data_IF_113404650825
#
_entry.id   IF_113404650825
#
_cell.length_a   1.000
_cell.length_b   1.000
_cell.length_c   1.000
_cell.angle_alpha   90.00
_cell.angle_beta   90.00
_cell.angle_gamma   90.00
#
_symmetry.space_group_name_H-M   'P 1'
#
loop_
_entity.id
_entity.type
_entity.pdbx_description
1 polymer ?
#
# COMPACT_ATOMS: atom_id res chain seq x y z
N UNK A 1 8.91 -1.67 -19.75
CA UNK A 1 9.12 -0.96 -18.58
C UNK A 1 8.80 -1.76 -17.16
N UNK A 2 7.14 -2.09 -17.00
CA UNK A 2 6.98 -2.70 -15.65
C UNK A 2 7.53 -4.18 -15.85
N UNK A 3 7.65 -4.75 -16.77
CA UNK A 3 8.33 -6.16 -16.91
C UNK A 3 9.57 -6.45 -16.13
N UNK A 4 10.51 -5.12 -16.60
CA UNK A 4 11.83 -5.08 -16.27
C UNK A 4 12.15 -5.03 -14.69
N UNK A 5 11.04 -4.17 -14.29
CA UNK A 5 10.52 -3.88 -12.61
C UNK A 5 10.40 -5.21 -12.21
N UNK A 6 9.64 -5.75 -12.50
CA UNK A 6 9.28 -7.20 -11.90
C UNK A 6 10.13 -7.94 -12.27
N UNK A 7 11.20 -8.40 -12.99
CA UNK A 7 12.54 -9.17 -12.99
C UNK A 7 13.05 -8.54 -12.69
N UNK A 8 13.72 -7.09 -11.80
CA UNK A 8 14.78 -6.32 -11.09
C UNK A 8 13.73 -6.93 -9.73
N UNK A 9 12.39 -6.91 -9.08
CA UNK A 9 12.19 -7.83 -7.77
C UNK A 9 12.30 -8.92 -7.86
N UNK A 10 12.08 -9.86 -8.99
CA UNK A 10 11.80 -11.34 -8.44
C UNK A 10 13.55 -11.52 -8.35
N UNK A 11 14.65 -11.04 -8.53
CA UNK A 11 16.02 -11.02 -8.11
C UNK A 11 16.60 -11.82 -7.49
N UNK A 12 16.07 -10.66 -5.62
CA UNK A 12 16.35 -11.08 -4.69
C UNK A 12 15.26 -12.21 -4.06
N UNK A 13 14.25 -12.59 -4.61
CA UNK A 13 13.70 -12.93 -3.50
C UNK A 13 14.49 -14.38 -4.29
N UNK A 14 14.81 -14.81 -5.56
CA UNK A 14 14.95 -15.98 -6.48
C UNK A 14 16.86 -16.19 -5.72
N UNK A 15 17.54 -15.24 -5.39
CA UNK A 15 18.98 -15.12 -4.60
C UNK A 15 19.04 -15.81 -2.96
N UNK A 16 17.65 -15.02 -2.49
CA UNK A 16 16.72 -15.66 -0.93
C UNK A 16 17.10 -17.14 -0.91
N UNK A 17 15.92 -17.58 -1.88
CA UNK A 17 15.45 -19.15 -2.02
C UNK A 17 16.94 -19.77 -2.29
N UNK A 18 17.68 -20.10 -3.40
CA UNK A 18 18.75 -20.49 -3.89
C UNK A 18 20.05 -20.26 -3.04
N UNK A 19 20.44 -19.07 -2.19
CA UNK A 19 22.24 -19.12 -2.06
C UNK A 19 22.42 -18.75 -0.39
N UNK A 20 20.68 -18.42 0.25
CA UNK A 20 20.92 -17.99 1.64
C UNK A 20 20.31 -19.67 2.50
N UNK A 21 21.04 -20.07 3.43
CA UNK A 21 20.54 -21.14 3.99
C UNK A 21 19.48 -20.81 4.60
N UNK A 22 18.87 -22.21 5.00
CA UNK A 22 17.69 -21.99 4.96
C UNK A 22 17.89 -21.92 7.06
N UNK A 23 17.53 -20.98 7.26
CA UNK A 23 17.80 -20.32 8.91
C UNK A 23 16.05 -19.96 9.51
N UNK A 24 16.15 -20.75 10.81
CA UNK A 24 15.10 -20.72 11.40
C UNK A 24 14.28 -19.42 11.37
N UNK A 25 13.22 -18.92 11.06
CA UNK A 25 12.28 -17.92 11.13
C UNK A 25 12.46 -16.86 12.48
N UNK A 26 13.04 -15.75 12.16
CA UNK A 26 13.23 -15.07 12.92
C UNK A 26 11.92 -14.03 13.33
N UNK A 27 11.54 -13.23 14.47
CA UNK A 27 10.73 -12.10 15.30
C UNK A 27 10.66 -11.00 14.04
N UNK A 28 11.44 -10.63 13.69
CA UNK A 28 11.75 -9.90 12.59
C UNK A 28 10.84 -10.02 11.02
N UNK A 29 11.11 -11.09 11.08
CA UNK A 29 10.89 -11.95 8.99
C UNK A 29 8.91 -11.70 9.75
N UNK A 30 8.67 -11.84 11.37
CA UNK A 30 7.35 -11.82 11.34
C UNK A 30 6.47 -10.90 11.81
N UNK A 31 7.34 -9.64 11.91
CA UNK A 31 6.86 -8.53 11.84
C UNK A 31 6.95 -8.12 10.20
N UNK A 32 7.75 -7.80 9.45
CA UNK A 32 8.00 -7.64 8.48
C UNK A 32 6.65 -8.32 7.44
N UNK A 33 6.74 -9.53 7.77
CA UNK A 33 5.21 -10.23 7.18
C UNK A 33 4.02 -9.70 7.38
N UNK A 34 3.65 -9.54 8.68
CA UNK A 34 3.13 -8.78 9.25
C UNK A 34 2.96 -7.56 8.65
N UNK A 35 4.02 -6.79 8.41
CA UNK A 35 3.38 -5.44 8.11
C UNK A 35 2.88 -5.14 6.51
N UNK A 36 3.52 -6.08 5.24
CA UNK A 36 2.90 -6.25 4.28
C UNK A 36 1.54 -5.95 4.01
N UNK A 37 0.91 -6.96 4.50
CA UNK A 37 -1.01 -6.98 4.50
C UNK A 37 -1.44 -6.28 5.02
N UNK A 38 -0.88 -5.19 6.10
CA UNK A 38 -1.41 -4.44 6.50
C UNK A 38 -1.10 -3.31 5.77
N UNK A 39 0.08 -2.82 5.38
CA UNK A 39 0.11 -1.78 4.23
C UNK A 39 -0.46 -2.26 2.52
N UNK A 40 -0.76 -3.11 2.46
CA UNK A 40 -1.95 -3.67 1.48
C UNK A 40 -3.65 -3.46 1.65
N UNK A 41 -3.80 -3.49 2.97
CA UNK A 41 -5.28 -3.24 2.97
C UNK A 41 -5.00 -1.53 3.01
N UNK A 42 -4.01 -0.62 3.91
CA UNK A 42 -4.27 0.74 3.51
C UNK A 42 -4.43 0.74 2.14
N UNK A 43 -3.92 0.62 1.43
CA UNK A 43 -3.53 0.58 0.27
C UNK A 43 -5.17 0.41 -0.61
N UNK A 44 -5.42 -0.51 -0.21
CA UNK A 44 -7.09 -1.10 -0.61
C UNK A 44 -7.71 -0.14 -0.34
N UNK A 45 -7.83 0.83 1.12
CA UNK A 45 -8.84 0.94 1.59
C UNK A 45 -8.34 2.79 0.90
N UNK A 46 -7.46 3.34 0.54
CA UNK A 46 -7.50 4.52 0.09
C UNK A 46 -7.82 4.64 -1.84
N UNK A 47 -7.60 3.30 -2.03
CA UNK A 47 -7.72 3.42 -3.23
C UNK A 47 -9.39 3.39 -2.91
N UNK A 48 -10.27 2.85 -3.16
CA UNK A 48 -11.75 2.91 -2.80
C UNK A 48 -12.02 4.14 -2.17
N UNK A 49 -11.28 4.96 -1.35
CA UNK A 49 -11.62 6.33 -0.90
C UNK A 49 -12.15 7.24 -2.14
N UNK A 50 -10.91 7.39 -2.53
CA UNK A 50 -10.51 7.77 -4.15
C UNK A 50 -11.29 7.90 -5.16
N UNK A 51 -11.83 6.38 -5.52
CA UNK A 51 -12.95 5.90 -6.16
C UNK A 51 -14.53 6.47 -6.06
N UNK A 52 -14.89 6.06 -4.54
CA UNK A 52 -16.14 6.84 -3.95
C UNK A 52 -16.01 8.45 -4.16
N UNK A 53 -15.20 9.02 -3.55
CA UNK A 53 -14.81 10.63 -4.15
C UNK A 53 -14.97 10.92 -5.77
N UNK A 54 -14.24 10.17 -6.51
CA UNK A 54 -14.37 10.56 -7.68
C UNK A 54 -15.64 10.18 -8.61
N UNK A 55 -16.19 9.35 -7.99
CA UNK A 55 -17.92 8.95 -8.24
C UNK A 55 -18.58 9.50 -8.14
N UNK A 56 -18.44 10.03 -6.96
CA UNK A 56 -19.53 11.63 -6.08
C UNK A 56 -19.28 12.64 -6.96
N UNK A 57 -18.43 13.29 -7.10
CA UNK A 57 -17.62 14.13 -7.88
C UNK A 57 -18.39 14.49 -9.29
N UNK A 58 -18.10 13.32 -9.83
CA UNK A 58 -18.56 13.11 -11.20
C UNK A 58 -20.02 13.35 -11.65
N UNK A 59 -21.09 12.62 -10.58
CA UNK A 59 -22.39 12.74 -10.49
C UNK A 59 -23.10 13.89 -9.67
N UNK A 60 -22.33 14.45 -9.52
CA UNK A 60 -22.70 16.22 -8.46
C UNK A 60 -22.53 17.09 -9.74
N UNK A 61 -21.66 17.14 -9.94
CA UNK A 61 -20.66 18.10 -11.24
C UNK A 61 -21.43 17.58 -12.75
N UNK A 62 -21.64 17.17 -13.03
CA UNK A 62 -22.21 16.24 -14.00
C UNK A 62 -23.49 16.27 -14.71
N UNK A 63 -24.44 15.57 -13.49
CA UNK A 63 -25.77 14.89 -13.58
C UNK A 63 -26.56 15.71 -12.76
N UNK A 64 -25.82 16.93 -11.67
CA UNK A 64 -27.09 17.39 -10.55
C UNK A 64 -27.64 16.26 -10.01
N UNK A 65 -27.51 14.75 -10.23
CA UNK A 65 -27.95 13.78 -10.06
C UNK A 65 -27.64 13.31 -8.54
N UNK A 66 -28.99 12.66 -7.55
CA UNK A 66 -28.21 12.08 -6.05
C UNK A 66 -27.52 10.94 -6.01
N UNK A 67 -26.38 10.90 -5.53
CA UNK A 67 -25.15 9.87 -5.59
C UNK A 67 -26.19 8.76 -4.52
N UNK A 68 -25.87 7.53 -5.44
CA UNK A 68 -25.96 6.46 -4.50
C UNK A 68 -25.24 5.75 -3.59
N UNK A 69 -25.19 6.04 -2.58
CA UNK A 69 -24.39 5.65 -1.47
C UNK A 69 -24.41 4.24 -1.54
N UNK A 70 -24.96 3.49 -2.14
CA UNK A 70 -25.06 1.85 -2.13
C UNK A 70 -23.70 1.38 -2.78
N UNK A 71 -24.17 1.84 -3.87
CA UNK A 71 -22.77 1.64 -4.72
C UNK A 71 -21.28 1.84 -4.12
N UNK A 72 -20.93 2.50 -3.00
CA UNK A 72 -19.99 2.57 -2.28
C UNK A 72 -19.36 1.08 -1.65
N UNK A 73 -18.31 1.09 -2.17
CA UNK A 73 -17.25 -0.12 -0.69
C UNK A 73 -17.55 -0.29 0.65
N UNK A 74 -18.40 -0.99 1.30
CA UNK A 74 -18.83 -0.86 2.48
C UNK A 74 -17.73 -0.29 3.37
N UNK A 75 -16.41 -0.79 3.08
CA UNK A 75 -15.15 -0.36 3.88
C UNK A 75 -14.96 1.53 3.94
N UNK A 76 -14.97 2.20 2.95
CA UNK A 76 -15.27 3.04 2.27
C UNK A 76 -15.46 4.55 4.04
N UNK A 77 -17.13 4.07 4.19
CA UNK A 77 -17.23 4.71 5.83
C UNK A 77 -17.81 6.57 5.61
N UNK A 78 -17.27 6.99 4.51
CA UNK A 78 -16.97 8.46 4.18
C UNK A 78 -17.95 8.90 3.29
N UNK A 79 -19.01 9.94 4.37
CA UNK A 79 -19.99 11.18 3.74
C UNK A 79 -19.36 12.18 2.86
N UNK A 80 -19.68 12.00 1.75
CA UNK A 80 -18.95 13.22 0.97
C UNK A 80 -20.48 14.35 0.64
N UNK A 81 -19.64 15.40 0.73
CA UNK A 81 -20.70 16.95 0.92
C UNK A 81 -20.38 17.47 -0.28
N UNK A 82 -21.21 18.54 -0.88
CA UNK A 82 -21.19 19.14 -2.65
C UNK A 82 -19.65 20.54 -2.21
N UNK A 83 -19.63 20.82 -0.91
CA UNK A 83 -18.33 21.31 -0.88
C UNK A 83 -16.96 20.70 -1.20
N UNK A 84 -16.91 19.60 -0.78
CA UNK A 84 -16.06 18.30 -1.32
C UNK A 84 -15.53 18.43 -2.38
N UNK A 85 -16.69 17.84 -3.53
CA UNK A 85 -16.86 17.55 -4.67
C UNK A 85 -16.36 19.33 -5.20
N UNK A 86 -17.02 20.71 -4.84
CA UNK A 86 -16.48 22.10 -5.07
C UNK A 86 -14.68 22.22 -5.31
N UNK A 87 -14.02 21.79 -3.80
CA UNK A 87 -12.95 22.33 -4.06
C UNK A 87 -12.12 20.90 -4.86
N UNK A 88 -12.72 19.37 -4.92
CA UNK A 88 -12.42 18.94 -6.26
C UNK A 88 -10.66 17.71 -6.14
N UNK A 89 -10.82 18.12 -4.04
CA UNK A 89 -9.70 16.95 -4.00
C UNK A 89 -9.99 16.84 -2.54
N UNK A 90 -9.81 15.26 -2.02
CA UNK A 90 -10.30 14.47 -0.59
C UNK A 90 -9.41 15.25 0.25
N UNK A 91 -9.83 15.29 0.99
CA UNK A 91 -9.50 15.69 2.24
C UNK A 91 -10.16 14.96 4.26
N UNK A 92 -10.41 13.73 3.50
CA UNK A 92 -11.15 12.62 4.59
C UNK A 92 -10.58 11.47 4.46
N UNK A 93 -10.69 10.72 5.52
CA UNK A 93 -10.26 9.15 5.61
C UNK A 93 -8.90 9.25 5.98
N UNK A 94 -8.10 8.74 4.95
CA UNK A 94 -6.82 8.78 4.90
C UNK A 94 -5.67 9.40 4.58
N UNK A 95 -6.65 9.71 3.33
CA UNK A 95 -6.27 11.30 2.60
C UNK A 95 -6.76 12.83 3.43
N UNK A 96 -6.98 12.55 4.49
CA UNK A 96 -6.54 13.52 6.02
C UNK A 96 -5.09 13.61 5.98
N UNK A 97 -4.32 12.23 6.49
CA UNK A 97 -3.32 12.77 6.73
C UNK A 97 -2.17 12.69 5.50
N UNK A 98 -2.28 12.26 4.70
CA UNK A 98 -1.27 12.34 3.02
C UNK A 98 -2.34 12.63 2.10
N UNK A 99 -1.78 13.74 1.01
CA UNK A 99 -2.46 14.09 0.01
C UNK A 99 -2.49 12.75 -1.38
N UNK A 100 -1.34 12.30 -1.06
CA UNK A 100 -0.98 10.91 -1.96
C UNK A 100 -0.95 9.46 -0.76
N UNK A 101 -1.67 9.00 -0.74
CA UNK A 101 -2.08 8.10 0.65
C UNK A 101 -1.41 7.01 -0.15
N UNK A 102 -2.10 6.54 -1.12
CA UNK A 102 -1.85 5.78 -2.39
C UNK A 102 -0.30 5.22 -2.69
N UNK A 103 0.17 6.54 -2.86
CA UNK A 103 1.34 6.83 -3.34
C UNK A 103 2.34 6.39 -1.96
N UNK A 104 2.37 7.27 -1.02
CA UNK A 104 2.63 6.71 0.39
C UNK A 104 2.60 5.32 0.75
N UNK A 105 1.70 4.19 0.64
CA UNK A 105 1.90 3.09 1.35
C UNK A 105 2.44 2.37 0.29
N UNK A 106 2.50 2.85 -1.55
CA UNK A 106 2.90 2.23 -2.22
C UNK A 106 4.63 2.07 -1.97
N UNK A 107 5.25 3.38 -1.87
CA UNK A 107 6.20 3.81 -1.43
C UNK A 107 7.14 2.84 -0.15
N UNK A 108 5.78 3.03 0.64
CA UNK A 108 6.45 1.87 2.15
C UNK A 108 6.99 0.85 1.51
N UNK A 109 5.69 -0.23 1.05
CA UNK A 109 5.83 -1.30 0.66
C UNK A 109 7.27 -1.86 -0.27
N UNK A 110 7.28 -0.75 -1.16
CA UNK A 110 8.48 -0.81 -2.19
C UNK A 110 10.07 -0.90 -1.18
N UNK A 111 10.03 0.06 0.19
CA UNK A 111 11.08 0.33 1.13
C UNK A 111 11.22 -1.15 1.70
N UNK A 112 9.85 -1.91 2.50
CA UNK A 112 10.23 -2.74 3.30
C UNK A 112 10.63 -3.94 2.46
N UNK A 113 10.29 -4.53 1.62
CA UNK A 113 10.63 -5.33 0.99
C UNK A 113 12.01 -5.94 0.39
N UNK A 114 12.96 -4.47 0.30
CA UNK A 114 14.55 -4.50 0.85
C UNK A 114 15.03 -4.75 2.03
N UNK A 115 14.48 -3.99 2.68
CA UNK A 115 15.17 -4.59 4.07
C UNK A 115 14.70 -5.58 4.71
N UNK A 116 13.71 -6.30 4.30
CA UNK A 116 13.27 -8.00 4.86
C UNK A 116 14.55 -8.76 4.85
N UNK A 117 15.20 -8.21 2.81
CA UNK A 117 16.48 -9.53 2.76
C UNK A 117 17.72 -8.50 2.98
N UNK A 118 18.02 -7.16 3.51
CA UNK A 118 18.94 -6.39 4.10
C UNK A 118 19.33 -7.12 5.24
N UNK A 119 18.17 -7.12 6.48
CA UNK A 119 18.21 -7.36 7.96
C UNK A 119 18.20 -8.78 7.95
N UNK A 120 17.57 -9.56 7.10
CA UNK A 120 18.25 -10.98 7.02
C UNK A 120 20.00 -11.22 6.60
N UNK A 121 20.40 -10.63 5.41
CA UNK A 121 21.81 -10.82 5.31
C UNK A 121 22.48 -10.50 6.45
N UNK A 122 22.47 -9.33 7.06
CA UNK A 122 23.14 -8.72 7.89
C UNK A 122 23.45 -8.94 9.23
N UNK A 123 22.39 -9.97 9.58
CA UNK A 123 22.39 -11.01 10.63
C UNK A 123 23.33 -12.39 10.51
N UNK A 124 23.45 -12.54 9.56
CA UNK A 124 24.57 -13.60 9.12
C UNK A 124 25.94 -14.00 8.88
N UNK A 125 26.55 -12.38 8.91
CA UNK A 125 27.56 -12.19 9.23
C UNK A 125 28.44 -12.62 10.23
N UNK A 126 28.18 -12.20 11.89
CA UNK A 126 28.87 -12.15 12.54
C UNK A 126 29.30 -14.07 13.32
N UNK A 127 28.42 -14.86 12.44
CA UNK A 127 28.77 -16.51 13.16
C UNK A 127 30.12 -17.03 12.66
N UNK A 128 30.57 -16.41 11.42
CA UNK A 128 31.22 -17.58 10.49
C UNK A 128 32.82 -17.00 10.79
N UNK A 129 33.58 -16.17 12.06
CA UNK A 129 34.59 -16.46 12.72
C UNK A 129 34.49 -16.65 14.52
N UNK A 130 34.32 -17.69 14.04
CA UNK A 130 34.54 -18.67 15.68
C UNK A 130 35.17 -19.85 14.98
#
# INVERSE_FOLDING_TARGET
>A
MLNILLLILGFPIHTASTIQPHTPIAPYDLLLASLTPIVLALKFTAINQQYAFQSYKTTVLSSGAKYDETKQWPDTWLKWTSEDARRGFMMRGLWAYSRHSNFACEQTFWVSVPCVFFFASAMHFPLMHV
#
